data_IF_810225892878
#
_entry.id   IF_810225892878
#
_cell.length_a   1.000
_cell.length_b   1.000
_cell.length_c   1.000
_cell.angle_alpha   90.00
_cell.angle_beta   90.00
_cell.angle_gamma   90.00
#
_symmetry.space_group_name_H-M   'P 1'
#
loop_
_entity.id
_entity.type
_entity.pdbx_description
1 polymer ?
#
# COMPACT_ATOMS: atom_id res chain seq x y z
N UNK A 1 -6.08 -13.54 -7.80
CA UNK A 1 -4.73 -13.02 -7.03
C UNK A 1 -4.76 -11.95 -6.78
N UNK A 2 -3.87 -11.38 -4.82
CA UNK A 2 -4.00 -10.26 -4.83
C UNK A 2 -2.26 -10.17 -4.38
N UNK A 3 -2.54 -8.58 -5.22
CA UNK A 3 -1.16 -8.01 -4.94
C UNK A 3 -1.34 -6.65 -3.90
N UNK A 4 -0.53 -6.74 -2.92
CA UNK A 4 -0.61 -5.67 -2.02
C UNK A 4 0.83 -5.12 -1.99
N UNK A 5 0.86 -3.31 -2.90
CA UNK A 5 2.22 -2.83 -2.74
C UNK A 5 2.42 -2.23 -1.51
N UNK A 6 3.46 -2.15 -1.40
CA UNK A 6 3.99 -1.74 0.17
C UNK A 6 5.18 -0.58 0.16
N UNK A 7 5.41 0.50 0.24
CA UNK A 7 6.11 1.71 0.12
C UNK A 7 7.29 1.28 1.03
N UNK A 8 7.98 1.76 0.66
CA UNK A 8 9.76 2.28 1.57
C UNK A 8 9.49 2.97 2.29
N UNK A 9 10.49 3.24 3.40
CA UNK A 9 10.55 4.60 4.52
C UNK A 9 10.38 5.56 3.50
N UNK A 10 9.41 6.73 4.34
CA UNK A 10 9.29 7.96 4.16
C UNK A 10 7.63 8.12 3.09
N UNK A 11 7.73 6.45 2.44
CA UNK A 11 6.57 6.96 1.50
C UNK A 11 5.33 6.89 1.62
N UNK A 12 4.40 7.16 0.83
CA UNK A 12 2.73 7.37 1.34
C UNK A 12 2.33 6.05 0.58
N UNK A 13 1.42 5.49 1.03
CA UNK A 13 0.85 4.28 0.40
C UNK A 13 0.44 4.32 -1.13
N UNK A 14 -0.56 5.33 -1.22
CA UNK A 14 -1.36 6.23 -2.47
C UNK A 14 -0.22 6.99 -3.53
N UNK A 15 0.66 7.76 -2.64
CA UNK A 15 1.51 8.87 -3.18
C UNK A 15 2.56 8.64 -3.61
N UNK A 16 3.38 7.29 -3.23
CA UNK A 16 4.73 6.64 -3.84
C UNK A 16 4.46 6.44 -5.22
N UNK A 17 3.00 5.76 -5.71
CA UNK A 17 2.80 5.26 -6.93
C UNK A 17 1.71 6.23 -7.70
N UNK A 18 1.84 7.55 -7.56
CA UNK A 18 1.19 8.48 -8.11
C UNK A 18 2.54 9.13 -9.18
N UNK A 19 1.69 9.36 -10.59
CA UNK A 19 3.11 10.21 -11.13
C UNK A 19 2.94 11.62 -10.50
N UNK A 20 3.75 12.14 -10.81
CA UNK A 20 4.18 13.77 -10.36
C UNK A 20 3.22 14.99 -11.16
N UNK A 21 2.69 14.44 -12.59
CA UNK A 21 1.79 15.44 -13.34
C UNK A 21 0.32 15.46 -12.67
N UNK A 22 -0.03 16.71 -13.01
CA UNK A 22 -1.62 16.92 -12.75
C UNK A 22 -2.66 16.15 -13.12
N UNK A 23 -2.64 15.15 -13.85
CA UNK A 23 -3.50 13.90 -14.53
C UNK A 23 -3.99 13.30 -12.60
N UNK A 24 -3.47 13.40 -11.96
CA UNK A 24 -3.63 12.74 -10.63
C UNK A 24 -3.49 10.94 -10.80
N UNK A 25 -2.54 10.47 -11.92
CA UNK A 25 -2.49 8.84 -12.26
C UNK A 25 -1.74 8.39 -10.95
N UNK A 26 -2.47 6.97 -10.92
CA UNK A 26 -1.83 6.06 -9.90
C UNK A 26 -1.59 4.94 -10.61
N UNK A 27 -0.38 4.65 -10.89
CA UNK A 27 0.43 3.36 -11.61
C UNK A 27 -0.62 2.25 -11.40
N UNK A 28 -0.27 1.76 -9.98
CA UNK A 28 -1.27 0.70 -9.84
C UNK A 28 -2.76 0.34 -9.93
N UNK A 29 -3.63 1.44 -10.11
CA UNK A 29 -4.60 1.81 -10.25
C UNK A 29 -5.10 1.79 -11.94
N UNK A 30 -4.17 2.77 -12.49
CA UNK A 30 -4.80 3.09 -13.70
C UNK A 30 -4.06 2.59 -14.54
N UNK A 31 -2.78 1.63 -14.66
CA UNK A 31 -2.25 0.95 -15.70
C UNK A 31 -2.16 -0.44 -15.31
N UNK A 32 -1.49 -0.70 -13.81
CA UNK A 32 -1.65 -2.05 -13.47
C UNK A 32 -2.12 -3.01 -14.15
N UNK A 33 -3.69 -2.63 -13.60
CA UNK A 33 -4.32 -3.29 -13.48
C UNK A 33 -4.95 -3.63 -15.09
N UNK A 34 -4.74 -3.12 -15.89
CA UNK A 34 -4.66 -3.52 -17.83
C UNK A 34 -3.84 -4.74 -18.05
N UNK A 35 -2.75 -4.82 -17.38
CA UNK A 35 -1.63 -5.81 -17.54
C UNK A 35 -2.39 -7.09 -17.07
N UNK A 36 -2.86 -6.96 -16.04
CA UNK A 36 -3.32 -7.98 -14.71
C UNK A 36 -4.91 -8.18 -14.62
N UNK A 37 -5.89 -7.75 -15.60
CA UNK A 37 -7.33 -7.39 -15.14
C UNK A 37 -7.99 -8.44 -14.08
N UNK A 38 -7.46 -9.53 -13.99
CA UNK A 38 -7.75 -10.87 -12.67
C UNK A 38 -7.08 -10.36 -11.41
N UNK A 39 -6.21 -9.72 -10.76
CA UNK A 39 -6.19 -9.04 -10.05
C UNK A 39 -6.30 -8.11 -9.27
N UNK A 40 -6.87 -8.32 -7.93
CA UNK A 40 -7.29 -7.06 -7.16
C UNK A 40 -6.01 -6.51 -6.20
N UNK A 41 -5.70 -5.02 -7.01
CA UNK A 41 -4.86 -4.43 -6.59
C UNK A 41 -4.96 -3.66 -5.50
N UNK A 42 -4.02 -3.82 -4.25
CA UNK A 42 -4.07 -3.00 -2.62
C UNK A 42 -3.32 -2.21 -2.51
N UNK A 43 -2.90 -1.38 -2.02
CA UNK A 43 -1.76 -0.47 -1.41
C UNK A 43 -1.69 -0.72 0.45
N UNK A 44 -0.97 -0.84 0.86
CA UNK A 44 -0.54 -0.87 2.69
C UNK A 44 0.35 0.40 2.83
N UNK A 45 -0.40 1.26 3.74
CA UNK A 45 0.06 1.97 4.59
C UNK A 45 0.52 1.91 5.87
N UNK A 46 1.77 2.74 6.35
CA UNK A 46 1.97 2.39 8.00
C UNK A 46 3.11 3.85 8.10
N UNK A 47 2.74 3.86 9.29
CA UNK A 47 4.26 5.21 9.89
C UNK A 47 5.33 4.73 9.25
N UNK A 48 5.98 5.69 8.19
CA UNK A 48 7.28 4.75 7.86
C UNK A 48 8.34 6.86 7.69
N UNK A 49 7.87 7.41 8.50
CA UNK A 49 8.03 8.87 8.54
C UNK A 49 9.66 8.86 8.99
N UNK A 50 10.68 9.38 8.45
CA UNK A 50 11.75 9.95 8.91
C UNK A 50 11.89 11.42 10.05
N UNK A 51 12.68 11.09 10.84
CA UNK A 51 12.73 12.23 11.90
C UNK A 51 12.08 11.67 12.85
N UNK A 52 10.95 11.16 13.21
CA UNK A 52 10.00 11.19 14.46
C UNK A 52 10.82 9.72 14.91
N UNK A 53 11.18 10.14 16.32
CA UNK A 53 11.47 8.80 17.57
C UNK A 53 10.25 8.13 16.60
N UNK A 54 11.02 6.74 16.49
CA UNK A 54 10.24 5.39 15.47
C UNK A 54 9.63 4.93 16.83
N UNK A 55 8.27 4.86 17.28
CA UNK A 55 7.44 4.38 18.57
C UNK A 55 7.21 2.78 18.18
N UNK A 56 7.55 2.77 16.98
CA UNK A 56 6.86 1.15 16.36
C UNK A 56 8.58 0.69 15.57
N UNK A 57 8.48 -0.46 16.55
CA UNK A 57 9.23 -1.81 16.29
C UNK A 57 8.65 -2.82 15.32
N UNK A 58 9.94 -2.94 14.40
CA UNK A 58 9.27 -4.26 13.09
C UNK A 58 7.83 -5.48 13.41
N UNK A 59 8.21 -5.75 14.37
CA UNK A 59 7.03 -6.98 14.73
C UNK A 59 5.93 -6.12 15.34
N UNK A 60 5.37 -4.91 15.31
CA UNK A 60 4.57 -4.52 15.89
C UNK A 60 3.97 -4.44 14.12
N UNK A 61 4.52 -3.54 13.79
CA UNK A 61 4.21 -3.69 12.08
C UNK A 61 3.76 -4.78 11.29
N UNK A 62 4.57 -6.23 11.54
CA UNK A 62 4.13 -7.21 10.91
C UNK A 62 2.93 -7.66 11.83
N UNK A 63 2.76 -7.41 12.90
CA UNK A 63 1.13 -7.93 13.85
C UNK A 63 -0.05 -7.21 13.13
N UNK A 64 0.31 -5.88 13.26
CA UNK A 64 -0.87 -4.92 12.37
C UNK A 64 -1.11 -5.16 10.98
N UNK A 65 0.13 -5.49 9.60
CA UNK A 65 -0.12 -5.75 8.79
C UNK A 65 -0.70 -7.07 8.61
N UNK A 66 -0.38 -7.93 8.97
CA UNK A 66 -1.16 -9.13 9.38
C UNK A 66 -3.04 -9.22 9.82
N UNK A 67 -3.26 -8.12 10.84
CA UNK A 67 -4.29 -8.18 10.96
C UNK A 67 -5.35 -7.94 9.64
N UNK A 68 -4.56 -6.21 9.64
CA UNK A 68 -4.95 -5.63 8.16
C UNK A 68 -5.64 -6.40 6.83
N UNK A 69 -4.51 -7.12 6.79
CA UNK A 69 -4.79 -8.06 5.67
C UNK A 69 -5.60 -9.37 5.73
N UNK A 70 -5.99 -9.70 6.88
CA UNK A 70 -7.11 -10.70 7.60
C UNK A 70 -8.16 -10.12 7.36
N UNK A 71 -8.54 -9.01 7.26
CA UNK A 71 -9.86 -7.75 7.79
C UNK A 71 -9.96 -7.46 6.45
N UNK A 72 -9.24 -7.68 5.46
CA UNK A 72 -9.20 -7.01 3.89
C UNK A 72 -9.96 -8.22 2.89
N UNK A 73 -9.21 -9.48 3.45
CA UNK A 73 -10.09 -10.88 2.65
C UNK A 73 -11.44 -11.30 3.51
N UNK A 74 -11.90 -10.82 4.79
CA UNK A 74 -13.18 -10.46 4.73
C UNK A 74 -13.97 -9.59 4.29
N UNK A 75 -13.98 -9.10 3.64
CA UNK A 75 -14.67 -7.59 3.47
C UNK A 75 -14.77 -8.09 1.66
N UNK A 76 -16.14 -7.89 1.54
CA UNK A 76 -16.55 -8.03 -0.12
C UNK A 76 -15.95 -6.54 -0.10
N UNK A 77 -15.50 -6.24 -1.51
CA UNK A 77 -15.66 -5.22 -2.30
C UNK A 77 -17.34 -4.45 -3.01
#
# INVERSE_FOLDING_TARGET
VNIIAVTGLGGHAYGSWRGKSKSSKMWLRDFFSKDLPTCRTMTYGYNSKLGSASIHNLQGYNISFLEDLKRARRAKE
#
